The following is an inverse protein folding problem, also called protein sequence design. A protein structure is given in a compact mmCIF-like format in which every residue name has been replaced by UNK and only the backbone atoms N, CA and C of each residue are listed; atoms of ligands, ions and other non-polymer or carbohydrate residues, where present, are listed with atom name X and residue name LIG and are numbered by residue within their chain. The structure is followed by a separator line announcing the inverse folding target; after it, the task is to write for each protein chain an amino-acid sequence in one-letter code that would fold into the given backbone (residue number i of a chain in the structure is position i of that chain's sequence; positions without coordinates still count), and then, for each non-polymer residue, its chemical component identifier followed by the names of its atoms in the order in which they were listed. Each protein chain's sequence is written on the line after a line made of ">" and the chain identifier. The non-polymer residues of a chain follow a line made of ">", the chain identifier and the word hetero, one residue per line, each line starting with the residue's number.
data_IF_799451469611
#
_entry.id   IF_799451469611
#
_cell.length_a   1.000
_cell.length_b   1.000
_cell.length_c   1.000
_cell.angle_alpha   90.00
_cell.angle_beta   90.00
_cell.angle_gamma   90.00
#
_symmetry.space_group_name_H-M   'P 1'
#
loop_
_entity.id
_entity.type
_entity.pdbx_description
1 polymer ?
#
# COMPACT_ATOMS: atom_id res chain seq x y z
N UNK A 1 32.66 1.54 11.59
CA UNK A 1 31.92 1.23 10.47
C UNK A 1 30.82 -0.04 11.08
N UNK A 2 31.16 -0.72 12.38
CA UNK A 2 30.17 -1.77 12.34
C UNK A 2 28.85 -1.04 12.90
N UNK A 3 28.83 -0.23 13.63
CA UNK A 3 27.56 0.64 13.69
C UNK A 3 26.37 0.60 12.72
N UNK A 4 27.10 1.55 11.63
CA UNK A 4 26.19 1.03 10.27
C UNK A 4 25.53 0.03 9.70
N UNK A 5 26.52 -1.30 9.82
CA UNK A 5 25.93 -2.21 10.32
C UNK A 5 24.50 -2.85 10.99
N UNK A 6 24.73 -2.78 12.28
CA UNK A 6 23.80 -2.48 13.44
C UNK A 6 22.51 -1.92 13.43
N UNK A 7 22.22 -0.76 12.37
CA UNK A 7 21.34 -0.18 12.26
C UNK A 7 20.45 -0.77 10.49
N UNK A 8 21.95 -1.11 9.97
CA UNK A 8 20.49 -1.95 8.36
C UNK A 8 20.36 -3.57 8.85
N UNK A 9 20.66 -3.53 9.99
CA UNK A 9 20.07 -4.92 10.50
C UNK A 9 18.68 -4.32 11.67
N UNK A 10 17.99 -3.77 11.65
CA UNK A 10 17.03 -3.57 12.19
C UNK A 10 16.13 -4.30 11.30
N UNK A 11 15.57 -5.30 11.51
CA UNK A 11 14.72 -6.48 11.55
C UNK A 11 13.53 -5.86 11.25
N UNK A 12 12.85 -5.21 10.13
CA UNK A 12 11.79 -4.55 9.78
C UNK A 12 10.89 -5.67 9.79
N UNK A 13 9.90 -6.33 10.81
CA UNK A 13 9.00 -7.40 10.66
C UNK A 13 8.46 -7.13 9.15
N UNK A 14 8.61 -8.15 8.18
CA UNK A 14 7.98 -7.91 6.64
C UNK A 14 7.13 -9.19 7.15
N UNK A 15 5.43 -8.82 7.33
CA UNK A 15 4.46 -9.73 7.40
C UNK A 15 4.44 -10.26 6.04
N UNK A 16 4.63 -11.28 5.57
CA UNK A 16 4.21 -12.14 4.20
C UNK A 16 2.89 -13.42 4.76
N UNK A 17 1.96 -12.97 3.21
CA UNK A 17 0.63 -13.64 3.66
C UNK A 17 1.16 -15.01 2.65
N UNK A 18 1.01 -15.80 3.07
CA UNK A 18 1.41 -17.08 2.72
C UNK A 18 0.12 -18.31 2.25
N UNK A 19 -0.06 -18.90 1.05
CA UNK A 19 -0.97 -20.06 1.16
C UNK A 19 -0.90 -20.99 0.70
N UNK A 20 0.88 -21.78 1.02
CA UNK A 20 1.60 -22.64 0.33
C UNK A 20 2.14 -21.86 -0.51
N UNK A 21 2.65 -22.22 -1.81
CA UNK A 21 3.13 -21.84 -2.92
C UNK A 21 3.39 -20.31 -3.58
N UNK A 22 2.73 -19.60 -2.98
CA UNK A 22 2.31 -17.94 -3.20
C UNK A 22 2.45 -17.83 -1.92
N UNK A 23 3.27 -16.56 -2.03
CA UNK A 23 3.69 -16.02 -0.32
C UNK A 23 4.04 -14.57 -1.07
N UNK A 24 3.03 -13.36 -1.19
CA UNK A 24 3.04 -12.63 -1.01
C UNK A 24 3.01 -11.36 0.43
N UNK A 25 4.14 -10.18 -0.25
CA UNK A 25 4.08 -9.33 0.88
C UNK A 25 3.05 -8.79 1.16
N UNK A 26 2.71 -8.49 2.62
CA UNK A 26 1.46 -8.28 2.87
C UNK A 26 1.08 -6.11 2.82
N UNK A 27 2.53 -5.70 2.28
CA UNK A 27 2.83 -4.48 1.89
C UNK A 27 2.45 -4.28 0.47
N UNK A 28 2.54 -5.29 -0.27
CA UNK A 28 1.73 -4.87 -1.73
C UNK A 28 0.64 -4.86 -2.05
N UNK A 29 -0.02 -6.06 -1.21
CA UNK A 29 -1.56 -6.59 -0.81
C UNK A 29 -2.09 -5.39 -0.72
N UNK A 30 -1.60 -4.80 0.27
CA UNK A 30 -2.30 -3.45 1.14
C UNK A 30 -1.98 -2.42 -0.33
N UNK A 31 -1.35 -1.86 -0.87
CA UNK A 31 -1.25 -1.09 -1.83
C UNK A 31 -2.31 -1.53 -2.88
N UNK A 32 -2.19 -2.38 -3.51
CA UNK A 32 -3.04 -2.89 -4.29
C UNK A 32 -4.43 -2.85 -4.46
N UNK A 33 -4.68 -3.20 -2.98
CA UNK A 33 -6.05 -3.60 -2.16
C UNK A 33 -6.83 -1.36 -2.29
N UNK A 34 -5.52 -0.75 -1.60
CA UNK A 34 -5.96 0.75 -1.79
C UNK A 34 -5.87 1.47 -3.20
N UNK A 35 -4.91 1.11 -4.06
CA UNK A 35 -5.43 1.85 -5.32
C UNK A 35 -6.55 1.32 -5.88
N UNK A 36 -7.26 0.26 -5.52
CA UNK A 36 -8.56 -0.53 -6.19
C UNK A 36 -9.63 0.26 -5.35
N UNK A 37 -9.54 0.43 -4.33
CA UNK A 37 -10.65 1.01 -3.62
C UNK A 37 -10.22 2.53 -3.71
N UNK A 38 -9.23 3.64 -3.92
CA UNK A 38 -9.48 4.96 -4.38
C UNK A 38 -10.29 4.76 -5.67
N UNK A 39 -9.60 3.75 -6.37
CA UNK A 39 -10.07 3.56 -8.34
C UNK A 39 -12.18 3.78 -8.09
N UNK A 40 -12.68 2.65 -7.05
CA UNK A 40 -13.66 2.38 -6.72
C UNK A 40 -14.17 3.86 -6.43
N UNK A 41 -13.66 4.67 -5.29
CA UNK A 41 -14.10 5.90 -4.35
C UNK A 41 -13.75 6.68 -5.80
N UNK A 42 -13.08 6.89 -6.59
CA UNK A 42 -13.48 7.88 -7.69
C UNK A 42 -14.27 7.81 -8.85
N UNK A 43 -14.82 6.34 -9.13
CA UNK A 43 -15.84 5.90 -9.54
C UNK A 43 -17.40 6.12 -8.64
N UNK A 44 -17.83 6.32 -7.50
CA UNK A 44 -18.45 6.13 -6.94
C UNK A 44 -18.46 7.78 -6.18
N UNK A 45 -17.47 8.54 -5.89
CA UNK A 45 -17.05 9.87 -6.36
C UNK A 45 -17.76 10.22 -7.58
N UNK A 46 -18.93 10.69 -7.84
CA UNK A 46 -19.09 11.49 -9.09
C UNK A 46 -18.03 12.66 -9.01
N UNK A 47 -17.52 12.78 -9.99
CA UNK A 47 -16.41 14.08 -9.86
C UNK A 47 -17.19 15.65 -9.39
N UNK A 48 -16.89 16.17 -8.31
CA UNK A 48 -17.40 17.12 -7.98
C UNK A 48 -17.55 17.82 -8.84
N UNK A 49 -18.51 17.59 -9.91
CA UNK A 49 -19.40 18.72 -10.67
C UNK A 49 -19.16 20.24 -10.30
N UNK A 50 -18.32 20.69 -11.11
CA UNK A 50 -17.64 22.43 -11.57
C UNK A 50 -18.23 23.07 -10.71
N UNK A 51 -17.70 23.20 -8.88
CA UNK A 51 -17.75 24.54 -8.60
C UNK A 51 -18.62 25.33 -9.62
N UNK A 52 -19.73 25.90 -9.75
CA UNK A 52 -20.49 27.12 -10.09
C UNK A 52 -19.68 28.14 -9.89
N UNK A 53 -18.87 28.87 -10.55
CA UNK A 53 -18.29 30.51 -10.63
C UNK A 53 -19.61 31.28 -10.53
N UNK A 54 -19.74 31.35 -9.51
CA UNK A 54 -20.57 33.26 -9.38
C UNK A 54 -19.90 33.72 -8.43
#
# INVERSE_FOLDING_TARGET
>A
MHALLAVANEDIPTIYLGWGAFTIQLGNFIVISVMILLFVLALVLPFPTGRKRK
#
